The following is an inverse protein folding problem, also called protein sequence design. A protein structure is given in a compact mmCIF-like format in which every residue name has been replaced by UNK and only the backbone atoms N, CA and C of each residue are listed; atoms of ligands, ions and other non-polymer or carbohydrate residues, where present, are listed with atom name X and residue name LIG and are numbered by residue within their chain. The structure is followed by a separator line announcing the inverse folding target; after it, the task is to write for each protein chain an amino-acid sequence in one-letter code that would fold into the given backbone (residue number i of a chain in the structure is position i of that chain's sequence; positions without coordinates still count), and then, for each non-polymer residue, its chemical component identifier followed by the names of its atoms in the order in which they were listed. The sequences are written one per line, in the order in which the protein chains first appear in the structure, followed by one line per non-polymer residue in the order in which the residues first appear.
data_IF_770964000730
#
_entry.id   IF_770964000730
#
_cell.length_a   1.000
_cell.length_b   1.000
_cell.length_c   1.000
_cell.angle_alpha   90.00
_cell.angle_beta   90.00
_cell.angle_gamma   90.00
#
_symmetry.space_group_name_H-M   'P 1'
#
loop_
_entity.id
_entity.type
_entity.pdbx_description
1 polymer ?
#
# COMPACT_ATOMS: atom_id res chain seq x y z
N UNK A 1 17.95 -17.29 -0.43
CA UNK A 1 18.56 -17.06 1.36
C UNK A 1 17.66 -16.70 2.38
N UNK A 2 17.44 -17.71 3.11
CA UNK A 2 16.44 -17.94 4.01
C UNK A 2 16.79 -17.59 5.43
N UNK A 3 16.50 -16.70 6.19
CA UNK A 3 16.31 -16.49 7.60
C UNK A 3 14.82 -16.62 8.30
N UNK A 4 14.86 -17.62 9.37
CA UNK A 4 13.36 -17.56 9.74
C UNK A 4 14.55 -17.75 11.23
N UNK A 5 12.82 -16.55 11.92
CA UNK A 5 13.16 -16.13 13.54
C UNK A 5 12.37 -17.27 14.02
N UNK A 6 12.82 -17.61 15.50
CA UNK A 6 11.97 -18.69 16.69
C UNK A 6 12.20 -18.30 17.96
N UNK A 7 10.76 -18.14 18.02
CA UNK A 7 9.83 -18.72 19.51
C UNK A 7 10.81 -18.75 20.72
N UNK A 8 10.37 -17.97 22.06
CA UNK A 8 9.57 -18.27 23.16
C UNK A 8 10.52 -18.47 24.26
N UNK A 9 9.74 -17.79 25.23
CA UNK A 9 9.76 -17.82 26.86
C UNK A 9 9.93 -16.59 27.97
N UNK A 10 9.32 -16.54 28.96
CA UNK A 10 8.35 -17.16 30.41
C UNK A 10 8.57 -16.62 31.07
N UNK A 11 7.72 -16.44 32.23
CA UNK A 11 6.45 -17.13 33.08
C UNK A 11 5.89 -16.93 33.85
N UNK A 12 4.22 -17.29 33.93
CA UNK A 12 3.46 -16.67 35.23
C UNK A 12 3.15 -15.34 35.92
N UNK A 13 2.42 -15.00 36.84
CA UNK A 13 0.90 -15.31 37.16
C UNK A 13 -0.02 -14.76 37.97
N UNK A 14 -1.27 -15.61 38.35
CA UNK A 14 -2.34 -14.11 38.71
C UNK A 14 -2.38 -14.12 40.06
N UNK A 15 -3.34 -13.19 40.74
CA UNK A 15 -4.35 -13.59 41.73
C UNK A 15 -5.36 -11.94 41.50
N UNK A 16 -6.55 -11.82 41.44
CA UNK A 16 -7.95 -11.67 42.49
C UNK A 16 -8.18 -10.50 43.26
N UNK A 17 -9.30 -10.04 43.03
CA UNK A 17 -10.22 -10.08 43.93
C UNK A 17 -10.76 -8.07 44.41
N UNK A 18 -12.36 -8.50 44.18
CA UNK A 18 -13.44 -7.73 44.97
C UNK A 18 -13.61 -6.30 45.08
N UNK A 19 -15.00 -6.16 44.59
CA UNK A 19 -16.03 -5.46 45.28
C UNK A 19 -15.76 -3.60 45.87
N UNK A 20 -16.47 -2.39 45.48
CA UNK A 20 -16.92 -1.60 45.55
C UNK A 20 -18.32 -1.15 45.24
N UNK A 21 -19.40 -0.96 46.11
CA UNK A 21 -21.04 -0.44 45.38
C UNK A 21 -20.27 0.90 46.12
N UNK A 22 -21.05 1.46 45.22
CA UNK A 22 -21.38 3.61 45.55
C UNK A 22 -22.50 3.84 44.74
N UNK A 23 -23.38 4.21 45.73
CA UNK A 23 -24.84 4.25 44.58
C UNK A 23 -24.75 5.81 45.59
N UNK A 24 -25.15 7.10 44.75
CA UNK A 24 -25.46 8.84 45.47
C UNK A 24 -26.08 8.99 44.57
N UNK A 25 -27.14 10.06 45.44
CA UNK A 25 -28.19 10.74 45.21
C UNK A 25 -27.91 11.60 43.71
N UNK A 26 -29.59 11.45 42.92
CA UNK A 26 -29.36 12.61 41.72
C UNK A 26 -30.15 13.85 42.00
N UNK A 27 -29.42 14.99 42.04
CA UNK A 27 -30.58 16.35 41.73
C UNK A 27 -31.56 16.08 40.95
N UNK A 28 -32.40 16.95 40.67
CA UNK A 28 -34.05 17.05 39.93
C UNK A 28 -33.69 18.04 38.97
N UNK A 29 -33.75 18.12 37.72
CA UNK A 29 -34.98 18.88 36.98
C UNK A 29 -34.10 19.92 36.36
N UNK A 30 -34.17 19.56 35.22
CA UNK A 30 -34.31 20.92 34.32
C UNK A 30 -34.49 20.68 32.39
N UNK A 31 -35.51 20.71 32.45
CA UNK A 31 -36.44 20.45 31.23
C UNK A 31 -36.02 21.20 29.70
N UNK A 32 -34.85 21.32 29.45
CA UNK A 32 -33.58 21.53 28.51
C UNK A 32 -35.06 20.97 27.39
N UNK A 33 -35.65 21.64 26.40
CA UNK A 33 -35.90 21.29 25.46
C UNK A 33 -35.38 20.98 24.70
N UNK A 34 -35.34 19.34 24.07
CA UNK A 34 -34.82 18.27 23.62
C UNK A 34 -34.44 18.88 22.11
N UNK A 35 -33.26 19.61 21.24
CA UNK A 35 -32.83 19.37 20.06
C UNK A 35 -32.53 17.92 20.17
N UNK A 36 -33.17 17.27 20.00
CA UNK A 36 -32.31 15.79 19.60
C UNK A 36 -31.10 15.81 18.92
N UNK A 37 -29.87 15.84 19.89
CA UNK A 37 -28.19 15.39 19.43
C UNK A 37 -28.73 14.49 18.26
N UNK A 38 -27.91 14.84 17.25
CA UNK A 38 -27.83 13.88 16.10
C UNK A 38 -27.08 12.47 16.26
N UNK A 39 -27.82 11.73 16.19
CA UNK A 39 -26.62 10.18 16.58
C UNK A 39 -25.49 10.04 15.54
N UNK A 40 -24.64 9.82 16.31
CA UNK A 40 -22.86 9.73 16.00
C UNK A 40 -23.25 8.90 15.04
N UNK A 41 -22.33 8.80 13.99
CA UNK A 41 -22.21 7.76 12.76
C UNK A 41 -21.84 6.23 13.48
N UNK A 42 -21.81 4.85 12.91
CA UNK A 42 -21.10 3.99 13.24
C UNK A 42 -19.46 4.43 12.48
N UNK A 43 -18.75 3.88 13.58
CA UNK A 43 -16.99 4.00 12.15
C UNK A 43 -17.26 3.07 11.27
N UNK A 44 -16.50 3.57 10.21
CA UNK A 44 -16.40 2.57 8.99
C UNK A 44 -14.60 2.40 8.68
N UNK A 45 -14.23 1.60 7.89
CA UNK A 45 -12.86 1.57 7.58
C UNK A 45 -12.93 2.46 6.22
N UNK A 46 -11.55 2.74 6.05
CA UNK A 46 -11.31 3.38 4.78
C UNK A 46 -11.81 2.65 3.12
N UNK A 47 -11.45 1.51 3.48
CA UNK A 47 -12.27 0.24 2.32
C UNK A 47 -13.67 0.24 2.59
N UNK A 48 -14.54 0.49 3.56
CA UNK A 48 -15.87 0.70 3.11
C UNK A 48 -16.54 1.81 2.86
N UNK A 49 -15.53 2.82 2.21
CA UNK A 49 -15.60 3.93 1.03
C UNK A 49 -16.16 3.37 -0.17
N UNK A 50 -17.00 4.02 -0.82
CA UNK A 50 -16.75 3.87 -2.35
C UNK A 50 -16.43 4.00 -2.87
N UNK A 51 -15.54 5.70 -2.50
CA UNK A 51 -14.20 6.21 -2.68
C UNK A 51 -14.25 6.96 -1.91
N UNK A 52 -13.03 7.73 -1.86
CA UNK A 52 -12.30 8.61 -1.34
C UNK A 52 -10.89 9.44 -2.15
N UNK A 53 -10.55 10.51 -1.62
CA UNK A 53 -9.18 11.82 -1.77
C UNK A 53 -8.97 11.79 -0.31
N UNK A 54 -7.36 11.61 -0.30
CA UNK A 54 -7.02 11.72 1.23
C UNK A 54 -5.63 12.22 0.43
N UNK A 55 -4.93 13.66 1.37
CA UNK A 55 -3.67 13.63 1.46
C UNK A 55 -2.84 12.98 2.51
N UNK A 56 -1.76 12.95 2.24
CA UNK A 56 -0.44 12.50 3.55
C UNK A 56 0.35 13.34 3.33
N UNK A 57 1.18 13.94 4.10
CA UNK A 57 2.17 14.97 4.64
C UNK A 57 2.88 14.36 5.52
N UNK A 58 4.30 13.63 4.92
CA UNK A 58 5.52 13.55 6.15
C UNK A 58 6.59 14.06 6.08
N UNK A 59 7.41 14.00 7.69
CA UNK A 59 8.68 15.17 7.94
C UNK A 59 9.10 13.70 8.61
N UNK A 60 10.66 13.23 8.55
CA UNK A 60 11.58 12.48 9.08
C UNK A 60 12.72 13.63 9.47
N UNK A 61 13.12 13.26 10.58
CA UNK A 61 14.27 14.44 10.94
C UNK A 61 13.77 15.45 11.63
N UNK A 62 14.17 16.10 11.80
CA UNK A 62 14.08 17.24 12.63
C UNK A 62 14.67 18.98 12.47
N UNK A 63 13.73 19.80 12.86
CA UNK A 63 14.20 21.35 12.10
C UNK A 63 14.63 21.56 10.82
N UNK A 64 15.18 22.47 10.79
CA UNK A 64 15.73 23.12 9.23
C UNK A 64 16.75 21.55 8.41
N UNK A 65 16.81 20.45 9.10
CA UNK A 65 17.18 19.20 8.24
C UNK A 65 15.92 17.76 8.02
N UNK A 66 14.79 18.42 8.47
CA UNK A 66 13.65 17.44 7.96
C UNK A 66 13.90 17.10 6.74
N UNK A 67 13.30 16.19 5.95
CA UNK A 67 13.03 15.67 4.83
C UNK A 67 11.81 15.52 4.99
N UNK A 68 11.04 15.88 4.16
CA UNK A 68 9.46 16.58 3.47
C UNK A 68 9.11 15.21 2.46
N UNK A 69 7.95 14.72 2.75
CA UNK A 69 7.23 13.64 1.52
C UNK A 69 5.75 14.06 1.86
N UNK A 70 5.25 14.02 0.33
CA UNK A 70 3.77 14.06 -0.11
C UNK A 70 3.25 13.04 -0.66
N UNK A 71 2.03 12.70 -0.53
CA UNK A 71 1.48 11.19 -1.15
C UNK A 71 -0.02 12.31 -1.18
N UNK A 72 -0.32 12.34 -2.03
CA UNK A 72 -1.86 12.74 -2.67
C UNK A 72 -2.73 11.29 -3.23
N UNK A 73 -3.64 10.42 -2.40
CA UNK A 73 -3.96 9.47 -2.76
C UNK A 73 -5.51 9.43 -2.90
N UNK A 74 -5.96 8.09 -4.70
CA UNK A 74 -7.33 8.48 -4.44
C UNK A 74 -7.97 6.92 -4.43
N UNK A 75 -8.90 6.73 -3.87
CA UNK A 75 -9.41 5.05 -3.57
C UNK A 75 -10.65 5.26 -4.45
N UNK A 76 -11.05 4.27 -4.96
CA UNK A 76 -12.34 3.59 -5.82
C UNK A 76 -12.57 2.26 -5.62
N UNK A 77 -13.72 1.68 -4.92
CA UNK A 77 -13.83 0.39 -4.41
C UNK A 77 -14.18 -0.66 -5.30
N UNK A 78 -15.34 -0.01 -6.18
CA UNK A 78 -16.06 -0.96 -7.51
C UNK A 78 -15.74 -0.32 -8.81
N UNK A 79 -15.01 -0.84 -10.08
CA UNK A 79 -13.85 -1.75 -9.56
C UNK A 79 -12.40 -1.22 -8.20
N UNK A 80 -12.54 -2.16 -7.59
CA UNK A 80 -11.23 -1.81 -7.10
C UNK A 80 -9.85 -1.51 -7.59
N UNK A 81 -9.43 0.29 -7.09
CA UNK A 81 -8.53 0.98 -7.32
C UNK A 81 -7.81 1.98 -6.91
N UNK A 82 -6.77 1.50 -6.67
CA UNK A 82 -5.79 2.87 -5.70
C UNK A 82 -5.02 3.63 -6.72
N UNK A 83 -4.99 4.89 -6.25
CA UNK A 83 -3.83 5.72 -6.71
C UNK A 83 -3.05 6.30 -5.94
N UNK A 84 -1.76 5.96 -5.71
CA UNK A 84 -0.79 7.39 -4.85
C UNK A 84 -0.25 8.05 -5.72
N UNK A 85 0.32 9.49 -5.40
CA UNK A 85 1.04 10.60 -6.02
C UNK A 85 2.63 10.34 -4.98
N UNK A 86 3.47 10.18 -4.76
CA UNK A 86 4.59 10.53 -4.15
C UNK A 86 5.07 11.63 -4.53
N UNK A 87 5.44 12.67 -3.58
CA UNK A 87 6.18 13.87 -4.18
C UNK A 87 7.07 14.18 -3.25
N UNK A 88 8.46 15.00 -3.49
CA UNK A 88 9.21 15.66 -2.83
C UNK A 88 9.45 17.28 -2.80
N UNK A 89 8.95 18.20 -2.36
CA UNK A 89 9.53 19.18 -2.00
C UNK A 89 10.69 19.83 -2.27
N UNK A 90 11.73 18.82 -1.93
CA UNK A 90 12.93 19.24 -1.91
C UNK A 90 13.68 18.41 -3.21
N UNK A 91 13.08 17.41 -3.50
CA UNK A 91 13.39 16.33 -4.94
C UNK A 91 12.14 16.07 -5.78
N UNK A 92 11.37 17.50 -6.81
CA UNK A 92 10.37 17.21 -7.79
C UNK A 92 10.92 16.24 -8.82
N UNK A 93 12.39 15.47 -8.52
CA UNK A 93 12.51 14.50 -9.97
C UNK A 93 12.43 13.61 -9.17
N UNK A 94 12.20 13.79 -7.67
CA UNK A 94 11.94 11.91 -7.07
C UNK A 94 10.30 11.37 -7.39
N UNK A 95 9.29 12.75 -7.98
CA UNK A 95 7.97 11.82 -8.32
C UNK A 95 7.60 10.53 -8.67
N UNK A 96 6.77 10.24 -7.88
CA UNK A 96 6.89 8.41 -7.83
C UNK A 96 4.97 8.12 -8.05
N UNK A 97 4.41 7.55 -9.35
CA UNK A 97 3.01 7.15 -9.38
C UNK A 97 2.71 5.82 -9.05
N UNK A 98 2.18 5.21 -8.03
CA UNK A 98 1.75 3.92 -8.32
C UNK A 98 0.28 3.66 -8.40
N UNK A 99 -0.14 2.51 -9.65
CA UNK A 99 -1.66 3.00 -9.79
C UNK A 99 -2.24 1.21 -9.46
N UNK A 100 -3.08 1.10 -8.84
CA UNK A 100 -2.82 -0.18 -9.08
C UNK A 100 -4.48 -0.45 -8.99
N UNK A 101 -4.95 -1.53 -9.89
CA UNK A 101 -6.60 -1.67 -10.76
C UNK A 101 -6.87 -3.07 -10.69
N UNK A 102 -7.30 -3.49 -9.59
CA UNK A 102 -7.18 -5.20 -9.39
C UNK A 102 -5.94 -5.61 -8.99
N UNK A 103 -5.40 -6.76 -10.25
CA UNK A 103 -4.28 -7.53 -10.21
C UNK A 103 -3.42 -6.65 -10.86
N UNK A 104 -3.53 -5.59 -11.36
CA UNK A 104 -2.78 -4.55 -12.20
C UNK A 104 -2.18 -3.81 -11.56
N UNK A 105 -1.01 -3.46 -10.78
CA UNK A 105 0.13 -2.42 -10.83
C UNK A 105 0.87 -1.52 -11.39
N UNK A 106 0.24 -0.14 -11.73
CA UNK A 106 1.38 0.28 -12.42
C UNK A 106 2.23 1.10 -11.58
N UNK A 107 3.73 1.20 -12.06
CA UNK A 107 4.50 2.00 -11.08
C UNK A 107 5.47 2.92 -12.25
N UNK A 108 5.63 3.99 -11.72
CA UNK A 108 6.44 5.02 -12.72
C UNK A 108 6.53 6.64 -12.28
N UNK A 109 7.67 7.18 -12.37
CA UNK A 109 8.64 8.11 -12.23
C UNK A 109 9.68 8.51 -13.22
N UNK A 110 10.13 9.57 -12.84
CA UNK A 110 11.27 10.25 -13.90
C UNK A 110 12.69 9.09 -13.52
N UNK A 111 14.04 8.55 -14.26
CA UNK A 111 14.72 7.75 -13.56
C UNK A 111 15.99 8.85 -13.92
N UNK A 112 15.82 9.98 -13.83
CA UNK A 112 17.21 11.02 -13.85
C UNK A 112 17.41 11.53 -15.09
N UNK A 113 16.21 10.94 -16.59
CA UNK A 113 16.69 11.81 -17.94
C UNK A 113 15.55 12.53 -17.84
N UNK A 114 14.15 13.09 -17.48
CA UNK A 114 13.06 13.82 -17.81
C UNK A 114 12.10 13.15 -18.26
N UNK A 115 12.15 11.53 -18.31
CA UNK A 115 10.91 11.09 -18.90
C UNK A 115 10.40 9.80 -17.69
N UNK A 116 8.84 10.21 -17.56
CA UNK A 116 8.43 8.84 -16.92
C UNK A 116 8.47 7.50 -17.45
N UNK A 117 9.65 7.09 -16.59
CA UNK A 117 9.70 5.20 -17.42
C UNK A 117 8.19 4.97 -16.09
N UNK A 118 7.69 3.36 -16.82
CA UNK A 118 6.45 2.70 -16.42
C UNK A 118 7.25 1.68 -16.09
N UNK A 119 6.50 0.90 -14.97
CA UNK A 119 7.01 -0.58 -15.20
C UNK A 119 5.27 -1.14 -14.75
N UNK A 120 4.91 -2.43 -15.28
CA UNK A 120 3.61 -2.93 -15.21
C UNK A 120 3.49 -4.21 -14.57
N UNK A 121 3.46 -4.48 -12.80
CA UNK A 121 3.47 -5.71 -12.73
C UNK A 121 2.01 -6.38 -12.35
N UNK A 122 1.98 -7.60 -12.94
CA UNK A 122 0.56 -8.16 -13.16
C UNK A 122 0.70 -9.59 -12.49
N UNK A 123 -0.60 -9.82 -11.42
CA UNK A 123 -0.98 -10.57 -10.58
C UNK A 123 -0.79 -10.83 -9.26
N UNK A 124 -1.02 -11.99 -8.20
CA UNK A 124 -0.68 -11.99 -7.02
C UNK A 124 0.55 -11.80 -6.95
N UNK A 125 1.70 -11.04 -6.52
CA UNK A 125 2.75 -10.35 -6.67
C UNK A 125 2.99 -10.34 -4.91
N UNK A 126 3.72 -11.00 -3.96
CA UNK A 126 3.80 -11.15 -2.59
C UNK A 126 5.19 -10.15 -2.28
N UNK A 127 5.58 -9.64 -3.12
CA UNK A 127 6.74 -8.37 -3.13
C UNK A 127 6.44 -7.35 -3.41
N UNK A 128 5.16 -7.23 -4.46
CA UNK A 128 4.73 -5.75 -4.84
C UNK A 128 4.44 -4.82 -3.72
N UNK A 129 4.82 -3.76 -4.21
CA UNK A 129 4.62 -3.02 -3.08
C UNK A 129 2.41 -2.79 -3.43
N UNK A 130 2.01 -2.87 -2.34
CA UNK A 130 0.45 -2.38 -1.76
C UNK A 130 0.16 -1.26 -1.58
N UNK A 131 -0.09 -0.16 -2.02
CA UNK A 131 -0.45 0.98 -2.16
C UNK A 131 -1.45 1.27 -0.96
N UNK A 132 -2.00 0.53 -0.51
CA UNK A 132 -2.90 0.69 0.69
C UNK A 132 -2.30 0.78 2.00
N UNK A 133 -1.17 0.20 1.79
CA UNK A 133 -0.33 -0.16 3.31
C UNK A 133 0.74 1.18 3.30
N UNK A 134 0.87 2.41 2.65
CA UNK A 134 1.12 3.68 2.63
C UNK A 134 0.24 4.34 3.65
N UNK A 135 -0.88 3.93 3.56
CA UNK A 135 -2.33 4.94 4.40
C UNK A 135 -3.24 4.20 5.19
N UNK A 136 -2.75 2.56 5.96
CA UNK A 136 -3.29 1.77 6.12
C UNK A 136 -3.60 2.39 7.62
N UNK A 137 -2.25 3.38 8.45
CA UNK A 137 -2.00 4.10 9.52
C UNK A 137 -2.94 5.21 9.59
N UNK A 138 -3.80 5.75 8.60
CA UNK A 138 -5.02 7.24 8.61
C UNK A 138 -6.09 6.07 8.73
N UNK A 139 -6.45 4.83 9.26
CA UNK A 139 -7.70 4.49 8.68
C UNK A 139 -7.83 3.77 10.67
N UNK A 140 -8.30 4.80 11.02
CA UNK A 140 -8.78 4.57 12.38
C UNK A 140 -10.15 3.76 12.60
N UNK A 141 -10.60 3.56 11.35
CA UNK A 141 -11.90 2.00 11.50
C UNK A 141 -10.81 0.82 12.39
N UNK A 142 -9.80 0.34 11.70
CA UNK A 142 -8.88 -0.80 12.23
C UNK A 142 -8.07 -0.81 13.85
N UNK A 143 -8.01 0.62 14.60
CA UNK A 143 -7.37 1.00 15.76
C UNK A 143 -7.96 1.54 16.94
N UNK A 144 -8.95 2.73 16.54
CA UNK A 144 -9.70 3.18 17.53
C UNK A 144 -10.52 2.88 18.22
N UNK A 145 -10.90 1.65 18.41
CA UNK A 145 -11.43 0.34 19.31
C UNK A 145 -10.37 0.00 20.77
N UNK A 146 -9.56 0.11 20.38
CA UNK A 146 -8.45 -0.66 20.95
C UNK A 146 -8.59 -0.18 22.09
N UNK A 147 -8.23 -0.94 23.41
CA UNK A 147 -8.02 -0.25 25.28
C UNK A 147 -6.81 1.17 24.96
N UNK A 148 -6.17 0.54 24.00
CA UNK A 148 -4.41 1.59 24.18
C UNK A 148 -5.10 3.65 23.54
N UNK A 149 -6.91 2.80 23.26
CA UNK A 149 -6.86 4.42 22.78
C UNK A 149 -7.98 5.34 23.77
N UNK A 150 -7.98 6.57 23.83
CA UNK A 150 -8.73 7.09 24.36
C UNK A 150 -9.33 8.27 23.63
N UNK A 151 -10.21 8.92 24.26
CA UNK A 151 -11.05 10.03 23.68
C UNK A 151 -10.40 11.14 24.63
N UNK A 152 -10.10 12.26 23.75
CA UNK A 152 -9.23 13.05 24.64
C UNK A 152 -10.09 14.53 24.24
N UNK A 153 -11.21 14.26 22.99
CA UNK A 153 -11.71 15.82 22.93
C UNK A 153 -13.11 15.63 21.78
N UNK A 154 -13.81 16.71 21.92
CA UNK A 154 -14.88 17.12 20.10
C UNK A 154 -13.88 18.03 20.24
N UNK A 155 -13.95 18.24 18.78
CA UNK A 155 -13.34 19.27 17.83
C UNK A 155 -14.34 19.14 16.36
N UNK A 156 -13.72 20.40 15.93
CA UNK A 156 -14.05 20.86 14.16
C UNK A 156 -13.02 21.19 13.43
N UNK A 157 -13.43 19.71 12.03
CA UNK A 157 -12.21 19.65 10.99
C UNK A 157 -12.76 19.94 9.88
N UNK A 158 -12.67 21.48 9.06
CA UNK A 158 -13.35 21.40 7.80
C UNK A 158 -14.61 21.77 8.22
N UNK A 159 -15.28 22.34 9.35
CA UNK A 159 -16.49 22.62 10.01
C UNK A 159 -17.54 21.42 10.18
N UNK A 160 -16.84 20.16 10.18
CA UNK A 160 -17.72 19.35 10.57
C UNK A 160 -17.41 18.67 12.17
N UNK A 161 -18.13 18.84 12.44
CA UNK A 161 -17.99 18.15 14.02
C UNK A 161 -17.12 16.31 13.94
N UNK A 162 -16.37 16.21 15.20
CA UNK A 162 -15.55 15.14 15.15
C UNK A 162 -15.48 14.84 16.48
N UNK A 163 -15.40 13.95 16.72
CA UNK A 163 -14.83 13.13 18.21
C UNK A 163 -13.14 13.13 17.82
N UNK A 164 -12.24 13.18 19.10
CA UNK A 164 -10.79 13.43 19.17
C UNK A 164 -10.46 12.56 20.15
N UNK A 165 -9.53 11.13 19.38
CA UNK A 165 -9.02 9.94 20.02
C UNK A 165 -7.47 10.36 19.87
N UNK A 166 -6.78 10.03 21.00
CA UNK A 166 -4.91 9.68 21.24
C UNK A 166 -5.38 8.35 21.35
N UNK A 167 -4.16 7.84 20.80
CA UNK A 167 -3.92 5.96 20.92
C UNK A 167 -2.32 6.21 21.04
N UNK A 168 -1.66 5.37 22.16
CA UNK A 168 -0.01 5.69 22.33
C UNK A 168 0.53 4.48 21.87
N UNK A 169 1.93 4.66 21.85
CA UNK A 169 2.46 3.56 21.15
C UNK A 169 2.25 2.21 21.47
N UNK A 170 2.05 1.68 21.70
CA UNK A 170 1.72 0.15 22.25
C UNK A 170 0.34 -0.26 20.80
N UNK A 171 -0.76 0.67 20.81
CA UNK A 171 -1.11 0.64 19.30
C UNK A 171 -0.60 0.32 18.00
N UNK A 172 0.34 1.35 17.94
CA UNK A 172 1.78 1.52 16.83
C UNK A 172 2.10 0.23 16.49
N UNK A 173 2.66 -0.49 17.80
CA UNK A 173 3.40 -1.71 17.81
C UNK A 173 2.43 -2.66 17.54
N UNK A 174 1.16 -3.25 18.52
CA UNK A 174 0.45 -3.94 18.00
C UNK A 174 -0.57 -4.49 16.83
N UNK A 175 -0.46 -3.42 16.20
CA UNK A 175 -1.03 -3.24 14.95
C UNK A 175 -0.32 -2.86 13.73
N UNK A 176 0.98 -2.98 13.59
CA UNK A 176 1.95 -2.65 12.80
C UNK A 176 1.75 -1.65 11.85
N UNK A 177 1.14 -0.28 12.57
CA UNK A 177 0.64 1.00 11.66
C UNK A 177 2.22 1.26 11.00
N UNK A 178 3.15 1.59 11.68
CA UNK A 178 4.34 2.34 10.81
C UNK A 178 5.04 1.98 10.35
N UNK A 179 6.14 2.01 9.16
CA UNK A 179 6.88 1.52 8.51
C UNK A 179 8.41 1.92 9.58
N UNK A 180 8.52 0.88 10.43
CA UNK A 180 10.11 1.09 11.53
C UNK A 180 11.34 0.82 10.82
N UNK A 181 12.14 2.15 10.68
CA UNK A 181 13.66 1.33 10.25
C UNK A 181 14.63 1.03 11.31
N UNK A 182 13.74 1.30 12.56
CA UNK A 182 14.49 0.86 13.70
C UNK A 182 13.79 0.03 14.93
N UNK A 183 14.39 0.40 16.48
CA UNK A 183 14.07 -0.07 17.49
C UNK A 183 12.50 1.33 17.91
N UNK A 184 11.72 1.10 17.80
CA UNK A 184 10.28 1.75 18.13
C UNK A 184 10.64 2.47 19.73
N UNK A 185 10.93 4.03 19.65
CA UNK A 185 11.50 3.83 21.28
C UNK A 185 10.00 4.89 21.83
N UNK A 186 9.54 5.57 21.18
CA UNK A 186 8.26 6.26 21.54
C UNK A 186 6.98 6.46 20.55
N UNK A 187 5.77 6.88 20.77
CA UNK A 187 4.93 7.46 19.55
C UNK A 187 3.73 7.52 20.41
N UNK A 188 2.51 8.21 19.17
CA UNK A 188 1.29 8.14 19.26
C UNK A 188 1.19 8.06 17.83
N UNK A 189 -0.32 8.00 17.83
CA UNK A 189 -1.48 8.51 16.85
C UNK A 189 -2.72 9.05 17.54
N UNK A 190 -3.20 9.80 16.85
CA UNK A 190 -4.01 11.11 17.05
C UNK A 190 -5.36 11.10 15.86
N UNK A 191 -6.42 11.00 16.34
CA UNK A 191 -7.54 10.17 15.07
C UNK A 191 -8.85 11.33 15.29
N UNK A 192 -9.45 11.99 14.95
CA UNK A 192 -10.28 13.07 14.52
C UNK A 192 -11.75 11.97 13.47
N UNK A 193 -12.48 11.68 14.21
CA UNK A 193 -13.45 10.98 13.60
C UNK A 193 -14.49 12.12 13.32
N UNK A 194 -15.30 11.88 12.02
CA UNK A 194 -16.66 12.29 12.06
C UNK A 194 -17.58 11.94 12.82
N UNK A 195 -18.38 12.81 13.19
CA UNK A 195 -19.37 12.15 14.16
C UNK A 195 -20.59 11.99 13.12
N UNK A 196 -20.86 12.85 11.80
CA UNK A 196 -22.01 13.20 10.63
C UNK A 196 -21.30 11.73 10.29
N UNK A 197 -20.01 11.20 9.10
CA UNK A 197 -19.74 10.43 8.03
C UNK A 197 -19.11 9.26 8.82
N UNK A 198 -18.76 9.22 10.15
CA UNK A 198 -17.85 7.59 10.78
C UNK A 198 -16.81 7.41 10.20
N UNK A 199 -15.90 8.36 9.40
CA UNK A 199 -14.62 8.42 8.83
C UNK A 199 -13.25 9.47 9.87
N UNK A 200 -12.62 8.73 9.65
CA UNK A 200 -11.38 10.09 10.16
C UNK A 200 -11.34 11.06 9.30
N UNK A 201 -11.27 12.45 9.57
CA UNK A 201 -11.07 13.29 8.55
C UNK A 201 -9.67 14.11 8.51
N UNK A 202 -8.64 13.80 9.61
CA UNK A 202 -7.84 13.94 10.07
C UNK A 202 -7.32 12.66 10.60
N UNK A 203 -6.04 12.58 10.72
CA UNK A 203 -4.72 11.20 11.81
C UNK A 203 -3.55 11.97 11.46
N UNK A 204 -2.62 12.22 13.00
CA UNK A 204 -1.32 12.26 12.98
C UNK A 204 -0.57 11.99 14.01
N UNK A 205 -0.05 10.53 12.85
CA UNK A 205 1.11 10.12 14.13
C UNK A 205 2.41 10.51 14.26
N UNK A 206 2.71 10.51 14.98
CA UNK A 206 4.41 11.31 15.77
C UNK A 206 5.00 9.71 16.12
N UNK A 207 6.12 9.79 15.72
CA UNK A 207 6.52 8.58 16.75
C UNK A 207 8.85 8.94 16.47
N UNK A 208 9.27 8.38 17.26
CA UNK A 208 10.62 8.19 17.48
C UNK A 208 11.51 6.66 17.17
N UNK A 209 12.30 6.13 16.16
CA UNK A 209 12.95 5.35 15.95
C UNK A 209 14.41 5.01 16.17
N UNK A 210 14.99 3.87 16.34
CA UNK A 210 16.53 3.84 17.05
C UNK A 210 17.41 3.07 16.17
N UNK A 211 18.63 3.57 15.75
CA UNK A 211 19.40 2.21 14.58
C UNK A 211 20.44 1.20 15.86
N UNK A 212 20.44 0.54 15.11
CA UNK A 212 21.55 0.43 15.35
C UNK A 212 22.93 0.60 16.27
N UNK A 213 23.44 1.87 15.69
CA UNK A 213 24.53 2.48 16.04
C UNK A 213 23.94 3.47 17.50
N UNK A 214 22.68 3.25 17.56
CA UNK A 214 21.86 3.98 18.49
C UNK A 214 21.63 5.69 18.69
N UNK A 215 21.49 5.98 17.21
CA UNK A 215 20.72 7.23 16.55
C UNK A 215 19.29 7.39 16.84
N UNK A 216 18.88 8.07 17.32
CA UNK A 216 17.24 8.32 17.17
C UNK A 216 16.83 8.96 16.05
N UNK A 217 16.14 8.82 15.52
CA UNK A 217 15.19 9.43 13.98
C UNK A 217 13.73 9.85 14.48
N UNK A 218 13.64 10.71 14.98
CA UNK A 218 12.04 11.46 14.65
C UNK A 218 11.34 11.70 13.51
N UNK A 219 10.18 11.05 13.32
CA UNK A 219 9.12 10.86 12.31
C UNK A 219 7.68 11.60 12.76
N UNK A 220 6.97 11.98 11.49
CA UNK A 220 5.64 12.70 11.41
C UNK A 220 4.99 12.30 10.14
N UNK A 221 3.55 12.04 10.55
CA UNK A 221 2.71 12.04 9.37
C UNK A 221 1.65 12.10 9.87
N UNK A 222 1.25 13.27 8.65
CA UNK A 222 -0.26 14.21 8.77
C UNK A 222 -1.01 13.45 7.59
N UNK A 223 -2.72 12.72 7.89
CA UNK A 223 -3.07 12.58 7.06
C UNK A 223 -4.76 13.13 6.83
N UNK A 224 -4.96 13.66 5.68
CA UNK A 224 -6.45 14.41 5.42
C UNK A 224 -7.50 13.96 4.38
N UNK A 225 -8.35 13.65 4.91
CA UNK A 225 -9.24 12.91 4.32
C UNK A 225 -10.30 14.20 3.48
N UNK A 226 -10.44 14.60 2.24
CA UNK A 226 -11.30 15.14 2.10
C UNK A 226 -12.36 15.08 1.47
N UNK A 227 -12.68 14.88 -0.14
CA UNK A 227 -13.54 13.64 -0.85
C UNK A 227 -13.75 12.27 -0.23
N UNK A 228 -15.13 12.07 -0.17
CA UNK A 228 -16.00 10.85 0.46
C UNK A 228 -16.84 10.49 -0.32
N UNK A 229 -17.20 9.38 -0.99
CA UNK A 229 -18.25 8.95 -1.22
C UNK A 229 -19.01 9.52 -2.69
N UNK A 230 -17.95 10.08 -3.35
CA UNK A 230 -17.85 10.77 -4.53
C UNK A 230 -18.10 9.67 -5.68
N UNK A 231 -18.36 10.61 -6.99
CA UNK A 231 -18.29 9.98 -8.44
C UNK A 231 -16.62 9.56 -9.15
N UNK A 232 -16.44 8.75 -8.22
CA UNK A 232 -14.52 9.13 -8.57
C UNK A 232 -14.54 7.57 -9.96
N UNK A 233 -13.04 7.79 -10.53
CA UNK A 233 -12.67 6.67 -11.35
C UNK A 233 -11.23 6.65 -12.20
N UNK A 234 -10.60 5.81 -11.40
CA UNK A 234 -9.05 5.96 -11.71
C UNK A 234 -9.09 4.58 -13.16
N UNK A 235 -8.11 5.25 -13.79
CA UNK A 235 -7.91 4.40 -15.47
C UNK A 235 -6.35 4.07 -15.16
N UNK A 236 -5.53 3.42 -15.88
CA UNK A 236 -4.75 3.08 -16.18
C UNK A 236 -3.86 4.34 -17.25
N UNK A 237 -2.50 4.28 -16.22
CA UNK A 237 -2.04 5.15 -17.31
C UNK A 237 -1.78 5.35 -18.63
N UNK A 238 -2.00 6.61 -19.50
CA UNK A 238 -1.62 6.64 -21.06
C UNK A 238 -0.57 7.59 -21.32
N UNK A 239 0.13 6.76 -22.68
CA UNK A 239 1.27 7.80 -22.36
C UNK A 239 2.64 6.62 -23.72
N UNK A 240 3.55 7.37 -24.01
CA UNK A 240 4.52 6.44 -24.44
C UNK A 240 5.64 5.78 -23.25
N UNK A 241 6.05 5.37 -23.32
CA UNK A 241 6.46 4.26 -22.47
C UNK A 241 5.54 3.60 -21.43
N UNK A 242 4.13 3.45 -21.16
CA UNK A 242 3.62 3.07 -20.61
C UNK A 242 3.38 1.70 -20.91
N UNK A 243 3.92 0.41 -20.06
CA UNK A 243 3.89 -1.16 -20.62
C UNK A 243 2.54 -1.91 -21.09
N UNK A 244 2.60 -2.39 -22.15
CA UNK A 244 1.43 -3.24 -22.11
C UNK A 244 1.71 -4.20 -22.30
N UNK A 245 0.40 -5.26 -21.70
CA UNK A 245 0.75 -6.95 -22.23
C UNK A 245 0.77 -7.44 -23.79
N UNK A 246 1.91 -7.57 -24.43
CA UNK A 246 1.75 -8.28 -25.79
C UNK A 246 1.04 -8.96 -25.88
N UNK A 247 -0.34 -8.66 -26.68
CA UNK A 247 -1.61 -9.88 -27.36
C UNK A 247 -1.29 -11.06 -28.39
N UNK A 248 0.26 -10.70 -28.65
CA UNK A 248 0.59 -11.79 -29.80
C UNK A 248 1.67 -12.38 -29.34
N UNK A 249 2.64 -12.40 -28.18
CA UNK A 249 3.32 -13.35 -27.10
C UNK A 249 2.44 -14.10 -26.57
N UNK A 250 2.49 -15.49 -26.46
CA UNK A 250 2.17 -16.35 -25.24
C UNK A 250 2.33 -16.33 -23.86
N UNK A 251 1.96 -16.22 -23.29
CA UNK A 251 2.55 -15.98 -21.49
C UNK A 251 2.12 -17.32 -21.08
N UNK A 252 2.79 -18.27 -20.52
CA UNK A 252 2.86 -19.88 -19.86
C UNK A 252 2.18 -20.13 -19.01
N UNK A 253 0.86 -20.85 -19.00
CA UNK A 253 -0.25 -21.04 -18.34
C UNK A 253 -0.17 -21.44 -16.78
N UNK A 254 1.36 -21.42 -16.12
CA UNK A 254 0.99 -21.30 -15.22
C UNK A 254 2.62 -20.88 -14.49
N UNK A 255 2.59 -19.29 -15.35
CA UNK A 255 3.29 -18.14 -14.76
C UNK A 255 2.43 -17.95 -13.42
N UNK A 256 3.49 -17.21 -12.62
CA UNK A 256 3.16 -16.36 -11.45
C UNK A 256 3.14 -14.67 -11.77
N UNK A 257 3.31 -13.81 -10.98
CA UNK A 257 3.63 -12.66 -11.10
C UNK A 257 3.94 -12.19 -12.11
N UNK A 258 3.96 -11.38 -13.21
CA UNK A 258 4.84 -10.59 -14.02
C UNK A 258 5.07 -9.33 -14.45
N UNK A 259 6.04 -9.41 -14.01
CA UNK A 259 6.84 -7.78 -14.26
C UNK A 259 6.94 -7.24 -15.65
N UNK A 260 6.61 -6.55 -15.99
CA UNK A 260 6.41 -5.60 -17.80
C UNK A 260 7.32 -4.34 -17.66
N UNK A 261 7.98 -4.13 -18.45
CA UNK A 261 8.93 -2.87 -18.80
C UNK A 261 8.37 -2.43 -20.02
N UNK A 262 8.67 -1.10 -21.12
CA UNK A 262 8.51 -0.63 -22.06
C UNK A 262 8.70 -2.33 -23.15
N UNK A 263 9.95 -2.70 -22.74
CA UNK A 263 11.00 -3.64 -24.41
C UNK A 263 10.67 -5.42 -23.54
N UNK A 264 10.28 -5.56 -22.09
CA UNK A 264 10.91 -6.59 -21.23
C UNK A 264 9.63 -7.35 -20.82
N UNK A 265 9.25 -8.37 -20.36
CA UNK A 265 8.60 -9.63 -19.63
C UNK A 265 9.50 -9.88 -18.50
N UNK A 266 9.32 -10.00 -17.74
CA UNK A 266 10.09 -11.04 -16.44
C UNK A 266 8.71 -12.22 -15.58
N UNK A 267 8.89 -13.59 -15.65
CA UNK A 267 7.62 -13.62 -14.90
C UNK A 267 8.70 -15.33 -14.44
N UNK A 268 8.15 -16.22 -13.15
CA UNK A 268 8.38 -17.25 -13.16
C UNK A 268 7.35 -18.52 -13.58
N UNK A 269 8.17 -19.44 -14.05
CA UNK A 269 7.25 -21.15 -14.68
C UNK A 269 7.56 -21.88 -13.07
N UNK A 270 6.58 -21.88 -12.28
CA UNK A 270 6.40 -23.22 -11.44
C UNK A 270 5.79 -24.74 -11.67
N UNK A 271 6.25 -25.55 -11.60
CA UNK A 271 6.30 -27.36 -11.74
C UNK A 271 6.30 -27.77 -13.37
N UNK A 272 7.36 -26.98 -14.02
CA UNK A 272 7.90 -27.12 -15.43
C UNK A 272 9.41 -27.32 -14.88
N UNK A 273 9.84 -28.07 -16.63
CA UNK A 273 11.20 -28.21 -16.38
C UNK A 273 11.59 -26.99 -17.68
N UNK A 274 12.95 -26.79 -17.90
CA UNK A 274 13.53 -26.23 -19.40
C UNK A 274 12.87 -26.52 -20.19
N UNK A 275 12.42 -27.99 -20.20
CA UNK A 275 12.56 -28.11 -21.83
C UNK A 275 10.91 -28.45 -22.08
N UNK A 276 9.90 -28.24 -20.95
CA UNK A 276 8.42 -28.73 -21.11
C UNK A 276 8.41 -26.57 -21.45
N UNK A 277 9.09 -25.00 -20.71
CA UNK A 277 8.87 -24.20 -21.25
C UNK A 277 9.67 -24.16 -22.53
N UNK A 278 10.52 -24.57 -22.75
CA UNK A 278 11.04 -24.42 -24.23
C UNK A 278 10.36 -24.73 -25.55
N UNK A 279 9.49 -26.02 -25.39
CA UNK A 279 7.89 -26.51 -26.14
C UNK A 279 7.34 -26.13 -25.94
N UNK A 280 6.32 -25.33 -25.14
CA UNK A 280 5.83 -24.69 -24.95
C UNK A 280 5.72 -23.12 -25.93
N UNK A 281 6.75 -22.08 -25.66
CA UNK A 281 7.34 -21.43 -26.40
C UNK A 281 7.71 -21.38 -27.39
N UNK A 282 8.00 -22.60 -28.09
CA UNK A 282 8.31 -22.90 -29.88
C UNK A 282 6.90 -22.98 -30.41
N UNK A 283 6.01 -23.87 -29.69
CA UNK A 283 4.55 -24.16 -30.83
C UNK A 283 3.83 -22.94 -30.35
N UNK A 284 4.02 -22.13 -29.21
CA UNK A 284 2.87 -21.28 -29.46
C UNK A 284 3.10 -19.97 -29.69
N UNK A 285 4.32 -19.63 -29.85
CA UNK A 285 4.83 -18.76 -30.59
C UNK A 285 4.86 -19.23 -32.52
N UNK A 286 5.22 -20.19 -32.69
CA UNK A 286 4.48 -20.34 -34.56
C UNK A 286 2.94 -20.78 -34.45
N UNK A 287 2.49 -20.90 -33.45
CA UNK A 287 1.22 -20.29 -33.30
C UNK A 287 0.43 -19.46 -33.81
N UNK A 288 1.25 -18.58 -32.92
CA UNK A 288 1.21 -17.07 -33.19
C UNK A 288 1.81 -16.21 -34.89
N UNK A 289 2.15 -17.12 -35.56
CA UNK A 289 3.23 -16.55 -36.48
C UNK A 289 4.35 -15.51 -36.59
N UNK A 290 4.92 -16.41 -35.36
CA UNK A 290 6.46 -16.12 -35.05
C UNK A 290 7.65 -17.49 -36.02
N UNK A 291 8.60 -16.61 -36.49
CA UNK A 291 9.40 -17.49 -37.16
C UNK A 291 10.52 -18.04 -35.90
N UNK A 292 10.77 -19.02 -35.68
CA UNK A 292 12.32 -19.53 -34.97
C UNK A 292 13.47 -19.03 -35.74
N UNK A 293 14.49 -18.14 -35.35
CA UNK A 293 15.72 -17.54 -36.26
C UNK A 293 16.38 -18.70 -35.38
N UNK A 294 16.38 -18.56 -33.82
CA UNK A 294 17.84 -19.37 -33.08
C UNK A 294 16.84 -20.41 -31.82
N UNK A 295 17.28 -21.73 -31.96
CA UNK A 295 17.11 -22.24 -31.08
C UNK A 295 17.81 -23.06 -30.25
N UNK A 296 18.89 -22.61 -28.91
CA UNK A 296 19.34 -22.84 -28.02
C UNK A 296 18.58 -23.70 -26.81
N UNK A 297 19.85 -24.25 -25.88
CA UNK A 297 19.50 -24.45 -24.74
C UNK A 297 19.22 -23.30 -24.00
N UNK A 298 18.38 -22.98 -22.98
CA UNK A 298 17.98 -21.77 -22.42
C UNK A 298 17.69 -20.63 -23.21
N UNK A 299 18.10 -20.48 -24.25
CA UNK A 299 17.36 -19.24 -25.06
C UNK A 299 17.33 -19.53 -26.65
N UNK A 300 16.13 -18.74 -26.76
CA UNK A 300 15.25 -18.67 -28.17
C UNK A 300 15.34 -17.46 -29.04
N UNK A 301 15.40 -17.28 -30.18
CA UNK A 301 15.45 -15.92 -30.55
C UNK A 301 14.09 -16.21 -32.15
N UNK A 302 13.48 -15.34 -31.90
CA UNK A 302 11.80 -15.21 -32.84
C UNK A 302 12.20 -14.25 -33.80
N UNK A 303 10.79 -13.79 -34.99
CA UNK A 303 10.67 -12.84 -35.90
C UNK A 303 9.33 -13.03 -35.94
N UNK A 304 8.82 -11.91 -36.59
CA UNK A 304 7.45 -11.32 -37.20
C UNK A 304 7.95 -10.25 -38.17
N UNK A 305 7.88 -10.41 -39.48
CA UNK A 305 7.58 -9.26 -40.08
C UNK A 305 9.26 -7.90 -40.00
N UNK A 306 8.79 -7.60 -39.00
CA UNK A 306 9.90 -6.30 -38.72
C UNK A 306 10.39 -6.92 -37.32
N UNK A 307 9.62 -7.20 -36.65
CA UNK A 307 9.65 -7.60 -35.04
C UNK A 307 10.48 -8.66 -34.93
N UNK A 308 11.20 -8.21 -33.88
CA UNK A 308 12.11 -9.56 -32.94
C UNK A 308 11.95 -10.15 -31.64
N UNK A 309 11.64 -11.11 -31.36
CA UNK A 309 11.82 -11.53 -29.60
C UNK A 309 12.66 -12.10 -29.50
N UNK A 310 13.19 -12.08 -28.29
CA UNK A 310 14.12 -13.22 -27.78
C UNK A 310 13.77 -13.44 -26.70
N UNK A 311 14.09 -14.71 -26.04
CA UNK A 311 13.71 -15.31 -24.98
C UNK A 311 14.84 -15.97 -24.42
N UNK A 312 14.90 -15.85 -23.03
CA UNK A 312 15.87 -16.50 -22.34
C UNK A 312 14.90 -17.08 -21.20
N UNK A 313 15.71 -17.95 -20.80
CA UNK A 313 14.83 -19.11 -19.76
C UNK A 313 16.27 -19.72 -18.82
N UNK A 314 16.08 -19.88 -17.30
CA UNK A 314 17.17 -20.11 -16.56
C UNK A 314 16.52 -20.28 -15.53
N UNK A 315 17.03 -22.04 -14.48
CA UNK A 315 16.64 -22.33 -13.68
C UNK A 315 16.98 -21.60 -12.48
N UNK A 316 15.73 -21.50 -11.48
CA UNK A 316 16.27 -21.16 -10.09
C UNK A 316 15.25 -21.30 -8.96
N UNK A 317 15.69 -21.65 -7.97
CA UNK A 317 15.23 -22.32 -6.80
C UNK A 317 14.28 -23.47 -6.45
N UNK A 318 13.81 -23.71 -7.53
CA UNK A 318 12.57 -24.90 -8.53
C UNK A 318 11.77 -24.46 -9.57
N UNK A 319 12.02 -23.30 -9.95
CA UNK A 319 11.19 -22.77 -10.61
C UNK A 319 12.07 -22.09 -12.58
N UNK A 320 11.18 -22.30 -13.42
CA UNK A 320 12.26 -21.48 -14.66
C UNK A 320 12.10 -19.85 -14.61
N UNK A 321 12.63 -19.21 -14.38
CA UNK A 321 12.95 -17.59 -14.67
C UNK A 321 12.84 -17.39 -16.21
N UNK A 322 11.49 -16.75 -16.77
CA UNK A 322 11.26 -16.15 -17.87
C UNK A 322 12.00 -14.39 -18.14
N UNK A 323 12.73 -14.00 -18.72
CA UNK A 323 13.25 -13.20 -19.64
C UNK A 323 12.73 -12.93 -20.90
N UNK A 324 11.78 -12.20 -21.13
CA UNK A 324 11.81 -12.21 -22.55
C UNK A 324 11.80 -10.50 -23.18
N UNK A 325 12.63 -10.25 -24.24
CA UNK A 325 13.00 -8.85 -25.03
C UNK A 325 12.23 -8.75 -25.73
N UNK A 326 11.25 -7.90 -26.62
CA UNK A 326 11.38 -7.68 -27.45
C UNK A 326 11.44 -6.52 -27.99
N UNK A 327 11.36 -6.46 -29.61
CA UNK A 327 11.65 -5.49 -30.03
C UNK A 327 11.53 -5.24 -32.00
#
# INVERSE_FOLDING_TARGET
MKVRWALVGLLLVAMLALLGCGEADKPAGDEQTGQSVPAKAELRSLEDLSSYRMRVDTASGSGEAAVETDADVEYVREPQAIRVMFSSPQDPSGDTEVVRIGEKTYMGGDMGDGQKTWILTVGDDPDAVDPYEAVRWADAGTYVSDPGCTVAGSEQIDGKATTHYTCGMQVLQDRELIWQSGELVEGSVDAWISDELGVPLKVTAAWSTKDEEGQTLEEVAEASLGEVDVALTITAPEGEGVPVIPTDVPVHPQAGSMMIMTDSMFYDVKDATLADVQTFFRDEMAAAGWEVEMDAEGMMTFTKGEQSATLMLTEDEGAIAVTLLIE
#
